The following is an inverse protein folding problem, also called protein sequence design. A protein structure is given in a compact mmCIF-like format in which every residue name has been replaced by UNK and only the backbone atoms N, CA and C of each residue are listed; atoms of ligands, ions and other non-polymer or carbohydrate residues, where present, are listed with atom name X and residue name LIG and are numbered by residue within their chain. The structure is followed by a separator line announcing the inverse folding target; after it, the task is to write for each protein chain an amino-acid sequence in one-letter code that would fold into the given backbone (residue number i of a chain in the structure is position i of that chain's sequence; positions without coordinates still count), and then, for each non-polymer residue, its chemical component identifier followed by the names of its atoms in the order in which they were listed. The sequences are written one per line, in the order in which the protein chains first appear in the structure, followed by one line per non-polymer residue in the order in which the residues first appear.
data_IF_128498487535
#
_entry.id   IF_128498487535
#
_cell.length_a   1.000
_cell.length_b   1.000
_cell.length_c   1.000
_cell.angle_alpha   90.00
_cell.angle_beta   90.00
_cell.angle_gamma   90.00
#
_symmetry.space_group_name_H-M   'P 1'
#
loop_
_entity.id
_entity.type
_entity.pdbx_description
1 polymer ?
#
# COMPACT_ATOMS: atom_id res chain seq x y z
N UNK A 1 -12.28 42.80 -3.06
CA UNK A 1 -11.67 42.39 -2.03
C UNK A 1 -11.24 40.83 -2.76
N UNK A 2 -10.58 40.73 -3.47
CA UNK A 2 -10.18 38.86 -4.30
C UNK A 2 -9.16 38.10 -2.70
N UNK A 3 -9.99 37.32 -2.90
CA UNK A 3 -9.40 36.04 -2.02
C UNK A 3 -7.99 34.90 -2.90
N UNK A 4 -6.76 35.68 -2.85
CA UNK A 4 -6.46 34.44 -3.24
C UNK A 4 -5.99 33.23 -2.73
N UNK A 5 -6.17 32.15 -3.22
CA UNK A 5 -6.29 30.78 -2.75
C UNK A 5 -5.38 29.91 -3.86
N UNK A 6 -4.08 29.80 -3.28
CA UNK A 6 -3.11 28.74 -3.67
C UNK A 6 -4.17 27.51 -4.47
N UNK A 7 -4.11 26.75 -5.38
CA UNK A 7 -4.26 25.67 -6.08
C UNK A 7 -2.81 25.03 -5.63
N UNK A 8 -1.94 24.46 -4.87
CA UNK A 8 -1.17 24.34 -4.56
C UNK A 8 -1.17 22.57 -5.37
N UNK A 9 -0.78 22.68 -7.03
CA UNK A 9 -0.42 21.38 -7.34
C UNK A 9 0.16 20.53 -6.52
N UNK A 10 -0.46 19.13 -6.39
CA UNK A 10 -0.08 18.64 -6.07
C UNK A 10 0.86 17.73 -7.14
N UNK A 11 2.44 18.11 -6.75
CA UNK A 11 3.53 17.85 -7.63
C UNK A 11 3.51 16.05 -7.50
N UNK A 12 3.41 15.10 -8.58
CA UNK A 12 3.57 14.16 -8.77
C UNK A 12 5.26 13.96 -8.70
N UNK A 13 5.91 13.45 -7.60
CA UNK A 13 6.98 13.28 -7.96
C UNK A 13 7.37 12.09 -9.11
N UNK A 14 8.09 13.11 -9.86
CA UNK A 14 8.36 12.77 -11.46
C UNK A 14 9.84 11.91 -10.93
N UNK A 15 9.81 10.29 -10.85
CA UNK A 15 10.79 9.89 -11.26
C UNK A 15 11.00 8.80 -12.52
N UNK A 16 12.12 8.14 -12.78
CA UNK A 16 12.96 8.13 -14.15
C UNK A 16 12.38 6.99 -14.54
N UNK A 17 11.34 7.52 -15.60
CA UNK A 17 11.09 6.27 -16.84
C UNK A 17 10.12 4.74 -16.39
N UNK A 18 9.44 5.00 -15.87
CA UNK A 18 8.73 3.54 -15.34
C UNK A 18 7.30 4.42 -15.48
N UNK A 19 6.40 4.48 -16.66
CA UNK A 19 5.13 4.84 -17.19
C UNK A 19 4.54 4.04 -16.84
N UNK A 20 4.23 3.12 -15.51
CA UNK A 20 3.13 2.75 -15.06
C UNK A 20 2.86 3.79 -13.83
N UNK A 21 1.63 4.08 -14.01
CA UNK A 21 1.17 4.05 -12.82
C UNK A 21 0.95 3.11 -11.93
N UNK A 22 1.95 2.64 -11.03
CA UNK A 22 1.31 1.28 -10.00
C UNK A 22 0.57 1.43 -9.13
N UNK A 23 -0.60 0.84 -9.11
CA UNK A 23 -1.60 1.42 -8.55
C UNK A 23 -1.19 1.03 -6.62
N UNK A 24 -1.18 1.80 -5.52
CA UNK A 24 -1.28 1.37 -3.99
C UNK A 24 -1.51 -0.05 -3.99
N UNK A 25 -0.36 -0.84 -3.75
CA UNK A 25 -0.71 -2.40 -3.59
C UNK A 25 -1.78 -2.07 -2.14
N UNK A 26 -1.36 -1.27 -1.28
CA UNK A 26 -2.42 -1.11 0.15
C UNK A 26 -4.16 -1.49 -0.16
N UNK A 27 -4.19 -0.16 -1.48
CA UNK A 27 -5.65 -0.29 -1.87
C UNK A 27 -6.30 -1.36 -2.33
N UNK A 28 -5.61 -2.50 -3.15
CA UNK A 28 -5.65 -3.95 -3.45
C UNK A 28 -6.37 -4.57 -1.78
N UNK A 29 -4.99 -4.51 -1.34
CA UNK A 29 -5.15 -4.92 -0.13
C UNK A 29 -6.28 -4.97 0.52
N UNK A 30 -6.60 -3.27 0.89
CA UNK A 30 -7.84 -3.01 1.28
C UNK A 30 -9.41 -3.58 1.07
N UNK A 31 -9.18 -3.43 -0.50
CA UNK A 31 -10.50 -4.29 -0.84
C UNK A 31 -10.55 -5.82 -1.08
N UNK A 32 -9.49 -6.40 -0.84
CA UNK A 32 -9.65 -7.87 -0.42
C UNK A 32 -10.04 -7.64 0.87
N UNK A 33 -9.76 -6.96 1.61
CA UNK A 33 -9.93 -7.06 3.51
C UNK A 33 -11.33 -6.77 3.45
N UNK A 34 -12.20 -5.78 2.52
CA UNK A 34 -13.44 -5.74 3.00
C UNK A 34 -14.23 -6.67 2.15
N UNK A 35 -13.81 -7.50 1.64
CA UNK A 35 -14.74 -8.54 0.84
C UNK A 35 -14.97 -9.77 1.98
N UNK A 36 -13.00 -10.15 2.75
CA UNK A 36 -13.15 -11.37 3.75
C UNK A 36 -12.50 -10.79 4.96
N UNK A 37 -12.40 -10.58 6.04
CA UNK A 37 -11.64 -10.11 6.89
C UNK A 37 -10.08 -10.94 6.93
N UNK A 38 -10.66 -12.46 6.83
CA UNK A 38 -9.32 -13.71 6.99
C UNK A 38 -8.54 -13.31 5.92
N UNK A 39 -8.60 -12.47 4.99
CA UNK A 39 -7.43 -12.17 4.00
C UNK A 39 -6.47 -11.35 4.79
N UNK A 40 -6.73 -10.50 6.00
CA UNK A 40 -5.93 -9.58 6.47
C UNK A 40 -4.82 -10.69 6.86
N UNK A 41 -5.15 -11.87 7.54
CA UNK A 41 -3.85 -12.44 8.29
C UNK A 41 -3.26 -13.34 7.45
N UNK A 42 -4.01 -14.34 6.42
CA UNK A 42 -2.91 -14.75 5.13
C UNK A 42 -2.07 -13.75 4.58
N UNK A 43 -2.38 -12.86 4.23
CA UNK A 43 -1.83 -11.62 3.61
C UNK A 43 -0.70 -10.82 4.42
N UNK A 44 -0.57 -10.84 5.94
CA UNK A 44 0.17 -10.91 6.63
C UNK A 44 1.35 -11.89 6.72
N UNK A 45 0.83 -13.08 6.94
CA UNK A 45 1.41 -14.62 6.64
C UNK A 45 2.70 -14.59 5.36
N UNK A 46 2.02 -14.07 4.32
CA UNK A 46 2.65 -13.61 2.60
C UNK A 46 3.53 -12.53 3.04
N UNK A 47 3.15 -11.86 3.38
CA UNK A 47 4.03 -10.45 3.62
C UNK A 47 5.37 -10.79 4.47
N UNK A 48 5.03 -11.43 5.50
CA UNK A 48 6.11 -11.95 6.45
C UNK A 48 6.87 -12.90 5.59
N UNK A 49 6.34 -14.15 5.01
CA UNK A 49 7.04 -15.02 4.22
C UNK A 49 8.21 -14.38 2.75
N UNK A 50 7.61 -13.71 2.57
CA UNK A 50 8.11 -12.64 1.17
C UNK A 50 9.46 -11.66 2.00
N UNK A 51 9.38 -11.76 3.35
CA UNK A 51 10.83 -11.06 3.91
C UNK A 51 10.24 -9.76 4.80
N UNK A 52 9.38 -9.74 4.75
CA UNK A 52 8.58 -8.71 5.25
C UNK A 52 8.60 -8.75 7.20
N UNK A 53 9.24 -7.31 7.71
CA UNK A 53 9.33 -6.86 8.78
C UNK A 53 8.42 -6.77 9.67
N UNK A 54 7.16 -5.86 9.71
CA UNK A 54 6.57 -5.71 10.21
C UNK A 54 5.33 -6.90 11.07
N UNK A 55 5.39 -6.51 12.36
CA UNK A 55 4.06 -7.07 12.71
C UNK A 55 3.46 -6.95 12.75
N UNK A 56 1.85 -7.96 13.14
CA UNK A 56 0.93 -7.56 12.80
C UNK A 56 -0.25 -6.70 13.04
N UNK A 57 -0.01 -6.37 13.94
CA UNK A 57 -0.57 -4.76 14.18
C UNK A 57 0.49 -3.73 13.27
N UNK A 58 1.63 -3.78 13.21
CA UNK A 58 2.51 -2.79 12.25
C UNK A 58 2.08 -2.14 11.04
N UNK A 59 1.62 -4.04 10.46
CA UNK A 59 1.49 -4.12 8.99
C UNK A 59 0.08 -3.58 8.92
N UNK A 60 -0.98 -4.26 9.80
CA UNK A 60 -2.21 -3.49 9.65
C UNK A 60 -2.40 -1.84 9.48
N UNK A 61 -1.69 -1.36 10.49
CA UNK A 61 -0.97 0.53 10.38
C UNK A 61 -1.05 0.54 9.18
N UNK A 62 0.03 0.07 8.25
CA UNK A 62 0.49 0.14 7.35
C UNK A 62 -0.36 -0.10 5.87
N UNK A 63 -1.17 -0.96 5.99
CA UNK A 63 -2.31 -1.09 5.07
C UNK A 63 -3.35 -0.05 5.09
N UNK A 64 -3.34 0.64 6.56
CA UNK A 64 -4.62 1.71 6.40
C UNK A 64 -4.00 3.30 6.39
N UNK A 65 -2.22 3.40 6.07
CA UNK A 65 -1.51 4.07 5.14
C UNK A 65 -1.65 5.53 7.13
N UNK A 66 -1.87 4.36 7.98
CA UNK A 66 -1.16 5.33 9.73
C UNK A 66 0.31 5.28 9.63
N UNK A 67 1.24 4.60 8.91
CA UNK A 67 2.56 4.88 8.83
C UNK A 67 2.82 4.61 7.67
N UNK A 68 4.15 5.79 7.41
CA UNK A 68 4.90 6.39 6.15
C UNK A 68 5.55 4.95 5.57
N UNK A 69 4.72 4.68 4.21
CA UNK A 69 5.55 3.85 3.28
C UNK A 69 6.53 3.57 3.70
N UNK A 70 7.41 2.37 2.72
CA UNK A 70 9.09 2.43 3.09
C UNK A 70 8.84 1.46 1.38
N UNK A 71 9.14 1.73 -0.02
CA UNK A 71 8.95 1.12 -1.31
C UNK A 71 9.55 -0.71 -1.30
N UNK A 72 10.33 -0.97 -0.25
CA UNK A 72 10.38 -2.02 -0.08
C UNK A 72 9.30 -3.21 0.89
N UNK A 73 8.45 -2.18 1.58
CA UNK A 73 7.24 -3.17 2.51
C UNK A 73 5.92 -2.80 1.48
N UNK A 74 6.43 -1.76 0.01
CA UNK A 74 4.81 -1.67 -0.82
C UNK A 74 5.22 -3.32 -1.54
N UNK A 75 6.72 -3.05 -2.22
CA UNK A 75 7.16 -4.29 -2.97
C UNK A 75 6.53 -5.75 -2.44
N UNK A 76 7.05 -5.85 -1.17
CA UNK A 76 6.79 -7.12 -0.97
C UNK A 76 5.14 -7.78 -0.63
N UNK A 77 4.30 -6.11 -0.27
CA UNK A 77 2.59 -6.22 -0.08
C UNK A 77 2.20 -6.57 -1.62
N UNK A 78 3.13 -6.26 -2.86
CA UNK A 78 2.52 -6.43 -4.03
C UNK A 78 2.27 -7.69 -4.41
N UNK A 79 3.66 -8.72 -3.80
CA UNK A 79 3.81 -10.13 -4.19
C UNK A 79 3.12 -11.04 -2.90
N UNK A 80 2.66 -10.31 -2.28
CA UNK A 80 2.05 -10.97 -1.11
C UNK A 80 0.55 -11.33 -2.41
N UNK A 81 0.07 -9.89 -2.54
CA UNK A 81 -1.11 -9.89 -2.72
C UNK A 81 -1.50 -10.95 -4.12
N UNK A 82 0.07 -10.91 -4.82
CA UNK A 82 -0.14 -12.16 -5.99
C UNK A 82 -0.45 -13.68 -5.80
N UNK A 83 -0.12 -13.97 -4.17
CA UNK A 83 0.10 -15.20 -4.05
C UNK A 83 -1.34 -15.50 -2.85
N UNK A 84 -2.20 -14.65 -2.82
CA UNK A 84 -3.38 -14.93 -1.87
C UNK A 84 -4.75 -14.14 -2.65
N UNK A 85 -4.22 -14.09 -4.29
CA UNK A 85 -5.43 -13.72 -5.15
C UNK A 85 -6.07 -14.86 -5.43
N UNK A 86 -7.13 -14.97 -5.49
CA UNK A 86 -7.91 -16.46 -6.01
C UNK A 86 -7.47 -16.54 -7.60
#
# INVERSE_FOLDING_TARGET
MAAVGEKKKRRASVGPDWGQVVEDPRTTALELIARDEHYLDDLWVRYWANGGEAKRLDFEAFLYRITEPNDFDLQILAWALEEVAP
#
